data_IF_575799439445
#
_entry.id   IF_575799439445
#
_cell.length_a   1.000
_cell.length_b   1.000
_cell.length_c   1.000
_cell.angle_alpha   90.00
_cell.angle_beta   90.00
_cell.angle_gamma   90.00
#
_symmetry.space_group_name_H-M   'P 1'
#
loop_
_entity.id
_entity.type
_entity.pdbx_description
1 polymer ?
#
# COMPACT_ATOMS: atom_id res chain seq x y z
N UNK A 1 -0.04 -18.46 -4.33
CA UNK A 1 0.54 -17.28 -4.32
C UNK A 1 -0.51 -16.44 -4.20
N UNK A 2 0.10 -15.24 -3.37
CA UNK A 2 -1.11 -14.51 -3.16
C UNK A 2 -1.07 -13.44 -4.49
N UNK A 3 -2.28 -12.85 -4.59
CA UNK A 3 -2.65 -11.88 -5.83
C UNK A 3 -2.43 -10.17 -4.97
N UNK A 4 -1.45 -9.95 -6.22
CA UNK A 4 -1.41 -8.19 -6.06
C UNK A 4 -2.01 -7.33 -6.74
N UNK A 5 -2.94 -6.78 -5.77
CA UNK A 5 -3.94 -5.81 -6.51
C UNK A 5 -3.64 -4.56 -6.42
N UNK A 6 -3.87 -3.47 -6.68
CA UNK A 6 -3.79 -1.59 -6.40
C UNK A 6 -5.08 -1.64 -6.05
N UNK A 7 -4.80 -0.60 -4.88
CA UNK A 7 -5.96 0.21 -4.94
C UNK A 7 -6.16 1.40 -5.66
N UNK A 8 -7.49 1.74 -6.26
CA UNK A 8 -7.72 2.18 -7.30
C UNK A 8 -7.46 4.20 -6.28
N UNK A 9 -7.10 5.09 -7.08
CA UNK A 9 -6.87 6.11 -7.67
C UNK A 9 -5.43 6.62 -7.46
N UNK A 10 -5.36 8.07 -7.68
CA UNK A 10 -4.29 8.70 -7.82
C UNK A 10 -3.78 9.98 -6.20
N UNK A 11 -4.59 10.32 -5.77
CA UNK A 11 -5.07 10.98 -4.68
C UNK A 11 -4.40 10.21 -3.53
N UNK A 12 -4.31 10.97 -2.27
CA UNK A 12 -4.39 10.33 -1.02
C UNK A 12 -5.55 10.00 -0.68
N UNK A 13 -6.57 11.17 -0.73
CA UNK A 13 -8.13 10.86 -0.33
C UNK A 13 -8.71 9.36 -1.54
N UNK A 14 -8.55 9.38 -2.38
CA UNK A 14 -9.08 8.60 -3.27
C UNK A 14 -8.24 7.17 -2.84
N UNK A 15 -7.26 6.65 -2.59
CA UNK A 15 -6.70 5.66 -1.88
C UNK A 15 -6.85 5.59 -0.80
N UNK A 16 -7.53 6.45 0.04
CA UNK A 16 -7.72 6.01 1.75
C UNK A 16 -9.50 5.61 1.81
N UNK A 17 -10.10 6.21 0.61
CA UNK A 17 -11.84 6.03 0.15
C UNK A 17 -11.66 4.66 -0.27
N UNK A 18 -11.31 3.98 -1.04
CA UNK A 18 -10.86 2.90 -1.65
C UNK A 18 -10.71 2.02 -0.13
N UNK A 19 -9.84 2.03 -0.05
CA UNK A 19 -9.41 1.34 1.65
C UNK A 19 -10.08 0.93 2.52
N UNK A 20 -11.36 1.93 2.88
CA UNK A 20 -11.52 2.17 3.55
C UNK A 20 -13.49 1.56 2.80
N UNK A 21 -13.70 1.62 1.79
CA UNK A 21 -14.50 0.91 1.03
C UNK A 21 -14.50 -0.48 1.23
N UNK A 22 -12.96 -1.57 1.34
CA UNK A 22 -13.08 -2.59 1.59
C UNK A 22 -12.38 -3.59 2.60
N UNK A 23 -12.66 -2.41 3.66
CA UNK A 23 -12.64 -2.93 5.14
C UNK A 23 -12.60 -4.78 5.44
N UNK A 24 -14.22 -4.72 4.89
CA UNK A 24 -14.16 -6.24 5.50
C UNK A 24 -13.57 -6.77 4.53
N UNK A 25 -12.73 -6.48 3.79
CA UNK A 25 -11.73 -7.66 2.92
C UNK A 25 -10.62 -7.50 2.99
N UNK A 26 -10.17 -6.55 3.93
CA UNK A 26 -8.78 -6.17 4.48
C UNK A 26 -8.22 -7.34 5.46
N UNK A 27 -7.32 -8.02 5.68
CA UNK A 27 -6.91 -8.42 6.63
C UNK A 27 -6.17 -7.46 7.76
N UNK A 28 -5.16 -7.15 7.00
CA UNK A 28 -4.00 -6.21 7.44
C UNK A 28 -3.68 -5.00 6.58
N UNK A 29 -2.68 -4.26 6.87
CA UNK A 29 -2.58 -3.24 6.46
C UNK A 29 -1.18 -2.65 6.65
N UNK A 30 -0.13 -2.04 5.70
CA UNK A 30 0.79 -1.23 6.36
C UNK A 30 0.99 0.14 5.01
N UNK A 31 1.39 0.76 5.56
CA UNK A 31 1.16 2.33 5.27
C UNK A 31 2.54 3.05 5.16
N UNK A 32 3.28 3.72 4.38
CA UNK A 32 4.30 4.51 4.81
C UNK A 32 3.48 6.06 4.34
N UNK A 33 4.14 6.92 4.97
CA UNK A 33 3.12 8.76 4.16
C UNK A 33 4.37 9.39 4.69
N UNK A 34 4.42 10.51 3.12
CA UNK A 34 5.33 11.63 3.50
C UNK A 34 4.49 12.84 3.19
N UNK A 35 4.57 13.35 4.45
CA UNK A 35 4.77 14.21 5.08
C UNK A 35 4.72 16.06 4.29
N UNK A 36 4.20 16.64 4.22
CA UNK A 36 4.50 18.40 3.93
C UNK A 36 5.77 19.10 3.89
N UNK A 37 5.91 17.97 5.84
CA UNK A 37 7.52 19.11 6.17
C UNK A 37 8.43 17.96 5.68
N UNK A 38 8.46 16.78 4.98
CA UNK A 38 9.15 16.34 4.19
C UNK A 38 9.88 14.88 5.04
N UNK A 39 8.90 14.71 6.23
CA UNK A 39 9.24 13.38 7.36
C UNK A 39 8.38 12.51 6.60
N UNK A 40 8.75 10.90 7.05
CA UNK A 40 8.33 10.09 6.64
C UNK A 40 8.02 9.00 7.65
N UNK A 41 6.91 8.76 7.27
CA UNK A 41 6.27 7.81 8.58
C UNK A 41 5.92 6.40 8.33
N UNK A 42 5.98 5.08 8.54
CA UNK A 42 5.64 4.09 8.56
C UNK A 42 4.51 3.15 9.54
N UNK A 43 3.52 2.54 9.46
CA UNK A 43 2.67 2.03 10.43
C UNK A 43 1.98 0.62 9.54
N UNK A 44 1.80 -0.52 10.53
CA UNK A 44 1.02 -1.38 9.90
C UNK A 44 0.19 -1.94 11.19
N UNK A 45 -1.16 -2.40 10.87
CA UNK A 45 -1.89 -3.51 11.58
C UNK A 45 -1.14 -4.28 11.98
N UNK A 46 -1.76 -4.97 13.45
CA UNK A 46 -1.11 -6.27 13.55
C UNK A 46 -0.87 -7.61 12.96
N UNK A 47 -0.08 -8.20 12.67
CA UNK A 47 0.06 -9.04 11.89
C UNK A 47 1.85 -9.83 11.82
N UNK A 48 2.08 -10.95 11.18
CA UNK A 48 3.06 -11.58 11.22
C UNK A 48 4.19 -10.94 10.54
N UNK A 49 5.34 -11.50 10.71
CA UNK A 49 6.41 -10.76 9.77
C UNK A 49 6.41 -11.58 8.34
N UNK A 50 5.50 -12.76 8.03
CA UNK A 50 5.90 -13.23 6.76
C UNK A 50 4.70 -12.04 5.91
N UNK A 51 3.50 -11.95 6.81
CA UNK A 51 2.91 -11.24 6.20
C UNK A 51 2.92 -9.79 5.52
N UNK A 52 3.77 -9.69 6.89
CA UNK A 52 4.29 -7.71 6.22
C UNK A 52 5.08 -7.78 5.20
N UNK A 53 6.30 -8.71 5.43
CA UNK A 53 6.86 -9.26 4.01
C UNK A 53 6.00 -8.87 2.36
N UNK A 54 5.15 -9.73 2.75
CA UNK A 54 4.10 -9.69 1.31
C UNK A 54 3.80 -8.93 1.14
N UNK A 55 3.56 -8.01 2.02
CA UNK A 55 2.82 -6.25 1.87
C UNK A 55 3.85 -5.20 0.95
N UNK A 56 4.96 -5.33 1.97
CA UNK A 56 6.36 -4.76 1.50
C UNK A 56 6.87 -5.08 -0.10
N UNK A 57 6.65 -6.35 -0.79
CA UNK A 57 6.95 -7.01 -2.06
C UNK A 57 6.07 -6.20 -2.55
N UNK A 58 4.76 -5.95 -2.29
CA UNK A 58 3.48 -5.96 -3.28
C UNK A 58 3.76 -4.20 -3.36
N UNK A 59 4.37 -3.57 -2.65
CA UNK A 59 5.04 -1.96 -2.92
C UNK A 59 5.86 -2.09 -3.94
N UNK A 60 6.73 -2.75 -3.59
CA UNK A 60 8.28 -2.75 -4.48
C UNK A 60 7.33 -3.40 -5.79
N UNK A 61 6.44 -4.50 -5.98
CA UNK A 61 6.46 -4.49 -7.82
C UNK A 61 5.29 -3.13 -7.96
N UNK A 62 4.53 -2.50 -6.84
CA UNK A 62 3.59 -1.64 -7.91
C UNK A 62 4.80 -0.60 -8.26
N UNK A 63 5.86 -0.15 -7.38
CA UNK A 63 6.92 0.89 -7.75
C UNK A 63 7.48 0.61 -9.23
N UNK A 64 8.12 -0.98 -9.75
CA UNK A 64 8.73 -0.99 -10.61
C UNK A 64 7.80 -1.12 -11.87
N UNK A 65 6.53 -1.58 -11.74
CA UNK A 65 5.71 -1.11 -13.04
C UNK A 65 5.33 0.66 -13.29
N UNK A 66 5.26 1.02 -11.99
CA UNK A 66 4.63 2.70 -12.65
C UNK A 66 5.93 2.99 -13.13
N UNK A 67 7.57 2.69 -12.55
CA UNK A 67 8.46 2.85 -13.46
C UNK A 67 8.64 2.18 -14.80
N UNK A 68 8.20 1.15 -15.19
CA UNK A 68 8.36 0.40 -16.05
C UNK A 68 7.47 1.51 -17.54
N UNK A 69 6.10 1.44 -16.97
CA UNK A 69 4.97 2.17 -17.53
C UNK A 69 5.11 3.28 -17.76
N UNK A 70 5.86 4.00 -17.04
CA UNK A 70 5.80 5.97 -16.30
C UNK A 70 6.94 6.56 -17.64
N UNK A 71 7.61 5.54 -18.46
CA UNK A 71 8.66 6.42 -19.44
C UNK A 71 7.37 6.62 -20.77
#
# INVERSE_FOLDING_TARGET
MAEIRSLHGTTVAEIFNDGLGKLDEIEAVAVSALWKNGAVTAGCSNTDNAKLALMVLALDVHQRQAFEDGD
#
